data_IF_057301649652
#
_entry.id   IF_057301649652
#
_cell.length_a   1.000
_cell.length_b   1.000
_cell.length_c   1.000
_cell.angle_alpha   90.00
_cell.angle_beta   90.00
_cell.angle_gamma   90.00
#
_symmetry.space_group_name_H-M   'P 1'
#
loop_
_entity.id
_entity.type
_entity.pdbx_description
1 polymer ?
#
# COMPACT_ATOMS: atom_id res chain seq x y z
N UNK A 1 6.30 24.80 13.70
CA UNK A 1 6.53 23.66 13.56
C UNK A 1 8.18 23.46 14.85
N UNK A 2 7.24 22.54 15.95
CA UNK A 2 8.16 22.68 17.31
C UNK A 2 7.87 21.47 17.98
N UNK A 3 7.36 20.17 17.42
CA UNK A 3 7.37 19.20 17.57
C UNK A 3 8.48 18.32 18.08
N UNK A 4 8.90 17.42 18.91
CA UNK A 4 10.06 16.42 19.19
C UNK A 4 9.89 15.50 18.11
N UNK A 5 11.10 15.24 17.55
CA UNK A 5 10.90 14.08 16.59
C UNK A 5 10.16 12.81 16.91
N UNK A 6 10.72 12.30 18.06
CA UNK A 6 9.53 11.38 18.83
C UNK A 6 8.26 11.05 18.70
N UNK A 7 7.49 12.47 18.90
CA UNK A 7 5.91 12.91 18.88
C UNK A 7 5.74 12.65 17.30
N UNK A 8 6.75 13.58 16.59
CA UNK A 8 6.34 13.20 14.76
C UNK A 8 5.87 11.87 14.33
N UNK A 9 7.04 10.98 14.51
CA UNK A 9 7.61 10.00 13.84
C UNK A 9 6.29 9.14 14.71
N UNK A 10 5.97 8.79 15.87
CA UNK A 10 4.69 8.24 16.44
C UNK A 10 3.60 8.41 15.65
N UNK A 11 2.90 9.96 15.40
CA UNK A 11 1.83 10.70 14.53
C UNK A 11 2.14 9.62 13.41
N UNK A 12 2.90 9.62 12.56
CA UNK A 12 2.81 9.35 11.18
C UNK A 12 3.24 8.13 11.06
N UNK A 13 3.40 7.30 12.23
CA UNK A 13 3.27 5.55 11.99
C UNK A 13 2.22 5.12 12.61
N UNK A 14 1.14 6.18 13.55
CA UNK A 14 -0.29 6.09 14.24
C UNK A 14 -1.05 5.91 12.38
N UNK A 15 -0.99 6.97 11.87
CA UNK A 15 -1.88 7.81 10.93
C UNK A 15 -1.70 5.97 9.86
N UNK A 16 -0.03 5.69 9.33
CA UNK A 16 -0.08 4.83 8.84
C UNK A 16 -0.88 3.38 9.20
N UNK A 17 -1.04 3.24 10.58
CA UNK A 17 -2.02 2.32 10.51
C UNK A 17 -3.42 2.58 10.16
N UNK A 18 -3.64 3.52 10.46
CA UNK A 18 -5.09 3.73 10.82
C UNK A 18 -5.09 3.74 8.80
N UNK A 19 -4.09 4.25 8.04
CA UNK A 19 -4.71 4.05 6.74
C UNK A 19 -4.28 2.71 5.72
N UNK A 20 -3.47 1.91 6.32
CA UNK A 20 -3.67 0.21 6.37
C UNK A 20 -5.19 -0.38 6.26
N UNK A 21 -6.04 0.33 7.35
CA UNK A 21 -7.27 -0.37 7.52
C UNK A 21 -8.39 0.54 6.80
N UNK A 22 -8.15 1.55 7.25
CA UNK A 22 -9.16 2.86 6.35
C UNK A 22 -8.61 3.32 5.55
N UNK A 23 -8.07 3.50 4.22
CA UNK A 23 -7.48 4.41 3.31
C UNK A 23 -8.13 4.78 2.66
N UNK A 24 -9.12 5.27 2.86
CA UNK A 24 -10.19 6.58 2.56
C UNK A 24 -10.31 7.50 3.57
N UNK A 25 -9.64 7.49 4.90
CA UNK A 25 -9.29 8.02 5.51
C UNK A 25 -8.30 9.35 5.05
N UNK A 26 -7.13 9.07 3.93
CA UNK A 26 -6.57 10.03 3.48
C UNK A 26 -7.00 10.59 2.23
N UNK A 27 -6.65 11.93 2.14
CA UNK A 27 -6.57 12.64 0.70
C UNK A 27 -5.25 13.23 -0.04
N UNK A 28 -5.21 13.31 -1.03
CA UNK A 28 -3.77 13.67 -1.74
C UNK A 28 -2.93 14.50 -1.36
N UNK A 29 -3.56 15.56 -0.88
CA UNK A 29 -2.66 16.89 -0.18
C UNK A 29 -2.05 16.78 0.80
N UNK A 30 -2.79 15.87 1.99
CA UNK A 30 -2.22 15.60 3.32
C UNK A 30 -1.37 14.15 3.01
N UNK A 31 -1.69 13.53 2.20
CA UNK A 31 -0.63 12.20 2.02
C UNK A 31 1.04 13.04 1.42
N UNK A 32 1.06 13.93 0.64
CA UNK A 32 2.09 14.50 -0.09
C UNK A 32 2.40 15.79 1.28
N UNK A 33 1.97 16.08 1.99
CA UNK A 33 2.43 16.93 2.92
C UNK A 33 3.22 16.05 4.29
N UNK A 34 2.81 14.64 4.67
CA UNK A 34 3.65 13.80 5.03
C UNK A 34 4.02 12.77 4.27
N UNK A 35 4.18 12.83 3.33
CA UNK A 35 5.78 12.31 2.37
C UNK A 35 6.82 12.75 2.48
N UNK A 36 6.67 14.39 2.66
CA UNK A 36 7.78 15.11 2.50
C UNK A 36 8.93 14.96 3.20
N UNK A 37 8.25 14.53 4.69
CA UNK A 37 8.86 14.08 6.10
C UNK A 37 10.07 12.72 5.42
N UNK A 38 10.34 12.53 4.25
CA UNK A 38 11.16 11.62 3.97
C UNK A 38 12.79 12.58 3.98
N UNK A 39 12.14 13.38 3.84
CA UNK A 39 13.72 14.56 3.53
C UNK A 39 14.24 15.09 5.45
N UNK A 40 13.11 14.50 6.18
CA UNK A 40 13.54 15.17 7.48
C UNK A 40 14.87 14.98 8.24
N UNK A 41 15.25 15.52 9.19
CA UNK A 41 16.98 15.38 9.75
C UNK A 41 16.98 14.24 10.24
N UNK A 42 15.91 14.13 11.00
CA UNK A 42 15.80 12.95 11.58
C UNK A 42 14.83 11.21 11.23
N UNK A 43 16.22 10.69 11.73
CA UNK A 43 16.14 8.96 10.93
C UNK A 43 15.03 8.26 11.20
N UNK A 44 13.98 8.43 12.31
CA UNK A 44 13.26 7.61 12.86
C UNK A 44 12.17 8.40 12.24
N UNK A 45 11.86 9.84 11.90
CA UNK A 45 11.09 10.28 11.24
C UNK A 45 10.57 10.12 9.97
N UNK A 46 12.23 10.16 9.07
CA UNK A 46 12.25 10.14 7.93
C UNK A 46 11.42 8.48 7.70
N UNK A 47 11.68 7.18 8.47
CA UNK A 47 12.00 5.94 8.01
C UNK A 47 10.48 5.57 7.99
N UNK A 48 9.80 6.34 9.11
CA UNK A 48 8.23 6.68 9.49
C UNK A 48 7.58 6.99 8.37
N UNK A 49 7.73 8.47 7.69
CA UNK A 49 7.17 9.09 6.58
C UNK A 49 7.53 7.94 5.28
N UNK A 50 8.75 7.30 4.61
CA UNK A 50 8.85 6.31 4.04
C UNK A 50 7.92 5.02 3.81
N UNK A 51 7.75 4.88 4.88
CA UNK A 51 6.65 3.69 5.41
C UNK A 51 4.98 3.82 4.80
N UNK A 52 4.65 5.00 5.07
CA UNK A 52 3.54 5.66 4.08
C UNK A 52 3.10 5.74 3.31
N UNK A 53 4.56 6.05 2.41
CA UNK A 53 4.62 5.68 1.06
C UNK A 53 4.84 4.82 0.54
N UNK A 54 5.28 3.73 1.31
CA UNK A 54 5.39 2.46 0.58
C UNK A 54 3.80 1.86 0.94
N UNK A 55 3.21 2.26 1.77
CA UNK A 55 1.82 1.74 2.13
C UNK A 55 0.98 2.13 0.53
N UNK A 56 1.00 3.38 0.44
CA UNK A 56 0.50 3.75 -0.90
C UNK A 56 0.79 3.68 -1.98
N UNK A 57 2.13 2.70 -2.20
CA UNK A 57 2.54 2.19 -3.44
C UNK A 57 1.80 0.97 -3.65
N UNK A 58 0.78 -0.03 -2.23
CA UNK A 58 0.46 -1.25 -2.39
C UNK A 58 -0.98 -1.00 -2.49
N UNK A 59 -1.52 0.25 -2.46
CA UNK A 59 -3.02 0.55 -1.75
C UNK A 59 -3.76 1.61 -2.88
N UNK A 60 -2.93 2.43 -3.18
CA UNK A 60 -3.24 3.44 -4.45
C UNK A 60 -1.98 4.13 -5.00
N UNK A 61 -0.79 3.96 -6.31
CA UNK A 61 -0.13 4.61 -6.05
C UNK A 61 -0.11 6.11 -7.33
N UNK A 62 -1.42 5.92 -7.35
CA UNK A 62 -1.90 7.38 -8.04
C UNK A 62 -2.09 8.43 -7.43
N UNK A 63 -2.09 8.32 -6.02
CA UNK A 63 -2.12 8.94 -4.90
C UNK A 63 -1.10 10.21 -4.81
N UNK A 64 0.43 8.77 -5.20
CA UNK A 64 1.33 9.42 -4.67
C UNK A 64 2.02 10.43 -6.03
N UNK A 65 2.62 11.43 -5.70
CA UNK A 65 3.46 12.16 -6.93
C UNK A 65 4.10 11.25 -7.61
N UNK A 66 4.75 11.29 -8.90
CA UNK A 66 5.44 10.47 -9.98
C UNK A 66 6.84 10.06 -9.12
N UNK A 67 7.76 10.76 -8.24
CA UNK A 67 8.97 11.14 -7.55
C UNK A 67 8.79 9.49 -6.63
N UNK A 68 7.75 9.41 -5.89
CA UNK A 68 7.43 8.74 -4.86
C UNK A 68 7.02 7.33 -5.36
N UNK A 69 6.01 6.96 -6.23
CA UNK A 69 5.74 5.61 -6.58
C UNK A 69 6.84 4.93 -7.15
N UNK A 70 8.00 4.91 -7.04
CA UNK A 70 8.98 4.13 -7.19
C UNK A 70 9.13 2.81 -8.96
N UNK A 71 9.67 2.44 -8.74
CA UNK A 71 9.92 1.73 -10.23
C UNK A 71 8.64 0.36 -10.23
N UNK A 72 7.96 0.63 -11.36
CA UNK A 72 6.97 -0.56 -10.98
C UNK A 72 5.83 -0.45 -10.26
N UNK A 73 5.69 0.56 -10.03
CA UNK A 73 4.10 0.77 -9.44
C UNK A 73 2.84 0.30 -10.48
N UNK A 74 1.79 -0.53 -9.77
CA UNK A 74 0.95 -1.12 -10.22
C UNK A 74 -0.25 0.85 -10.38
N UNK A 75 0.26 1.40 -11.66
CA UNK A 75 -0.90 2.20 -11.57
C UNK A 75 -2.76 1.85 -12.24
N UNK A 76 -2.96 0.37 -12.30
CA UNK A 76 -4.10 0.06 -12.40
C UNK A 76 -4.92 -0.14 -11.46
N UNK A 77 -3.61 -0.11 -9.97
CA UNK A 77 -3.92 0.23 -8.76
C UNK A 77 -4.72 1.16 -8.42
N UNK A 78 -6.69 1.09 -8.00
CA UNK A 78 -7.03 2.35 -7.75
C UNK A 78 -7.69 2.08 -6.60
N UNK A 79 -7.91 3.26 -6.12
CA UNK A 79 -8.44 3.76 -4.73
C UNK A 79 -9.55 2.97 -5.09
N UNK A 80 -9.93 1.92 -3.94
CA UNK A 80 -11.68 1.76 -3.10
C UNK A 80 -12.19 2.71 -3.08
N UNK A 81 -13.24 2.98 -3.73
CA UNK A 81 -14.18 4.32 -3.63
C UNK A 81 -15.51 3.24 -2.41
N UNK A 82 -15.91 4.56 -1.43
CA UNK A 82 -17.03 3.91 -0.71
C UNK A 82 -18.12 3.53 -1.55
N UNK A 83 -18.77 2.51 -0.97
CA UNK A 83 -19.05 1.22 -1.60
C UNK A 83 -19.14 0.55 -2.69
N UNK A 84 -17.77 0.32 -2.87
CA UNK A 84 -17.44 -0.40 -4.23
C UNK A 84 -17.33 -2.07 -3.66
N UNK A 85 -18.06 -2.80 -4.39
CA UNK A 85 -17.85 -3.98 -3.85
C UNK A 85 -16.76 -5.00 -4.60
N UNK A 86 -15.63 -5.31 -4.02
CA UNK A 86 -14.89 -6.04 -4.25
C UNK A 86 -15.20 -7.75 -4.28
N UNK A 87 -16.01 -7.96 -5.10
CA UNK A 87 -16.28 -9.79 -5.03
C UNK A 87 -15.01 -9.96 -5.61
N UNK A 88 -14.27 -11.36 -4.47
CA UNK A 88 -13.37 -12.04 -5.02
C UNK A 88 -14.31 -13.03 -6.25
N UNK A 89 -14.41 -13.70 -7.46
CA UNK A 89 -14.49 -14.44 -7.95
C UNK A 89 -13.78 -15.69 -8.34
N UNK A 90 -12.22 -15.57 -7.73
CA UNK A 90 -11.82 -16.64 -8.06
C UNK A 90 -10.56 -16.31 -7.35
N UNK A 91 -9.28 -17.12 -6.96
CA UNK A 91 -8.42 -16.97 -6.15
C UNK A 91 -7.06 -17.42 -7.34
N UNK A 92 -6.24 -16.02 -7.17
CA UNK A 92 -5.25 -15.85 -8.35
C UNK A 92 -4.16 -17.26 -8.18
N UNK A 93 -4.22 -17.95 -9.50
CA UNK A 93 -3.34 -19.15 -9.36
C UNK A 93 -4.17 -20.19 -9.46
N UNK A 94 -5.57 -19.98 -9.02
CA UNK A 94 -6.15 -21.28 -9.54
C UNK A 94 -6.58 -21.97 -10.94
N UNK A 95 -5.75 -21.36 -12.05
CA UNK A 95 -5.57 -22.05 -13.72
C UNK A 95 -4.45 -22.77 -13.10
N UNK A 96 -4.18 -22.60 -12.59
CA UNK A 96 -2.46 -23.51 -12.62
C UNK A 96 -2.95 -25.13 -12.12
N UNK A 97 -3.67 -25.17 -10.80
CA UNK A 97 -4.49 -26.39 -10.75
C UNK A 97 -4.95 -26.93 -11.42
N UNK A 98 -6.25 -26.06 -12.10
CA UNK A 98 -7.05 -26.35 -13.35
C UNK A 98 -6.33 -27.34 -14.35
N UNK A 99 -5.29 -26.49 -14.74
CA UNK A 99 -4.45 -26.66 -15.41
C UNK A 99 -3.53 -28.42 -15.26
N UNK A 100 -3.08 -28.60 -14.08
CA UNK A 100 -2.33 -29.50 -13.76
C UNK A 100 -3.23 -31.37 -13.69
N UNK A 101 -4.68 -30.45 -13.10
CA UNK A 101 -5.84 -31.58 -13.43
C UNK A 101 -5.92 -32.14 -15.00
N UNK A 102 -6.09 -31.22 -15.73
CA UNK A 102 -6.44 -31.27 -17.00
C UNK A 102 -4.96 -32.35 -17.55
N UNK A 103 -4.01 -31.50 -17.43
CA UNK A 103 -2.72 -32.14 -17.37
C UNK A 103 -2.24 -33.76 -17.43
N UNK A 104 -3.21 -34.09 -16.01
CA UNK A 104 -3.24 -35.96 -15.45
C UNK A 104 -1.92 -35.55 -14.54
N UNK A 105 -1.44 -34.41 -14.19
CA UNK A 105 -0.14 -34.36 -12.98
C UNK A 105 -0.56 -34.66 -12.02
N UNK A 106 -1.55 -34.95 -11.30
CA UNK A 106 -1.86 -35.57 -10.32
C UNK A 106 -3.08 -36.99 -9.90
N UNK A 107 -2.77 -37.72 -11.09
CA UNK A 107 -2.98 -38.89 -11.27
C UNK A 107 -2.06 -39.40 -10.41
N UNK A 108 -2.40 -40.64 -9.48
CA UNK A 108 -1.49 -41.82 -8.50
C UNK A 108 -0.46 -40.93 -7.68
N UNK A 109 -1.27 -40.76 -6.46
CA UNK A 109 -0.54 -41.32 -5.04
C UNK A 109 -1.25 -42.28 -4.35
N UNK A 110 -1.67 -43.51 -4.60
CA UNK A 110 -1.96 -44.47 -3.79
C UNK A 110 -0.66 -45.26 -3.15
#
# INVERSE_FOLDING_TARGET
DKARPEVVCIGIKTVREICARMPLVMTEELLQELAEYKKFRDKAVTSAARSLIQLFRDLCPTMLVKKDRGRGADLERERDVYGSNRVSSRIDGAELLQEAILRGDLADSD
#
